data_IF_710113861177
#
_entry.id   IF_710113861177
#
_cell.length_a   1.000
_cell.length_b   1.000
_cell.length_c   1.000
_cell.angle_alpha   90.00
_cell.angle_beta   90.00
_cell.angle_gamma   90.00
#
_symmetry.space_group_name_H-M   'P 1'
#
loop_
_entity.id
_entity.type
_entity.pdbx_description
1 polymer ?
#
# COMPACT_ATOMS: atom_id res chain seq x y z
N UNK A 1 26.55 -40.13 37.00
CA UNK A 1 26.56 -42.09 36.42
C UNK A 1 28.03 -41.87 36.09
N UNK A 2 28.50 -43.23 37.04
CA UNK A 2 30.25 -43.68 36.45
C UNK A 2 30.02 -44.36 35.69
N UNK A 3 31.35 -43.98 34.55
CA UNK A 3 32.02 -45.00 33.33
C UNK A 3 33.24 -44.75 33.76
N UNK A 4 33.67 -45.65 34.40
CA UNK A 4 33.92 -47.19 33.60
C UNK A 4 35.91 -46.71 33.98
N UNK A 5 36.23 -47.00 34.69
CA UNK A 5 37.63 -47.28 35.05
C UNK A 5 38.40 -48.86 34.60
N UNK A 6 38.84 -49.07 33.35
CA UNK A 6 39.64 -50.18 32.93
C UNK A 6 40.85 -50.34 32.80
N UNK A 7 41.65 -51.15 33.90
CA UNK A 7 43.16 -51.01 34.03
C UNK A 7 43.63 -53.00 33.55
N UNK A 8 43.63 -52.82 32.14
CA UNK A 8 44.07 -53.70 31.40
C UNK A 8 45.68 -53.85 31.68
N UNK A 9 45.88 -54.54 32.75
CA UNK A 9 47.82 -54.83 32.81
C UNK A 9 47.95 -56.23 30.88
N UNK A 10 48.29 -56.22 30.08
CA UNK A 10 49.18 -57.10 29.65
C UNK A 10 50.70 -56.89 29.00
N UNK A 11 51.50 -57.70 29.76
CA UNK A 11 52.90 -57.53 29.28
C UNK A 11 53.64 -56.73 28.73
N UNK A 12 53.70 -55.50 28.86
CA UNK A 12 54.56 -54.05 28.59
C UNK A 12 54.94 -52.64 29.08
N UNK A 13 56.25 -52.54 28.77
CA UNK A 13 56.62 -51.11 29.94
C UNK A 13 55.76 -50.23 30.06
N UNK A 14 54.81 -49.84 30.88
CA UNK A 14 54.43 -48.53 31.24
C UNK A 14 54.62 -47.57 30.31
N UNK A 15 54.07 -46.83 29.39
CA UNK A 15 54.57 -45.68 28.98
C UNK A 15 53.93 -44.85 29.41
N UNK A 16 53.72 -43.90 30.29
CA UNK A 16 53.10 -42.49 30.22
C UNK A 16 52.37 -41.75 29.34
N UNK A 17 51.37 -42.43 28.37
CA UNK A 17 50.83 -41.78 27.38
C UNK A 17 49.96 -40.69 27.76
N UNK A 18 50.37 -39.70 27.56
CA UNK A 18 49.62 -38.30 28.06
C UNK A 18 48.86 -37.92 28.69
N UNK A 19 49.18 -36.92 29.80
CA UNK A 19 47.90 -35.95 30.28
C UNK A 19 46.63 -35.93 29.35
N UNK A 20 45.42 -36.88 29.64
CA UNK A 20 44.34 -36.56 29.20
C UNK A 20 43.80 -35.12 30.00
N UNK A 21 43.40 -34.33 28.48
CA UNK A 21 42.84 -32.98 28.32
C UNK A 21 41.97 -32.83 29.52
N UNK A 22 41.55 -32.63 30.54
CA UNK A 22 40.78 -32.15 31.12
C UNK A 22 39.46 -31.50 30.47
N UNK A 23 38.54 -31.90 29.74
CA UNK A 23 37.61 -31.30 28.95
C UNK A 23 36.21 -30.87 30.39
N UNK A 24 36.92 -29.23 29.87
CA UNK A 24 36.56 -27.72 30.69
C UNK A 24 35.11 -27.59 29.94
N UNK A 25 34.25 -28.58 30.49
CA UNK A 25 32.95 -27.66 29.86
C UNK A 25 32.75 -26.25 30.65
N UNK A 26 32.79 -25.38 29.94
CA UNK A 26 32.05 -23.88 30.54
C UNK A 26 30.58 -23.64 30.32
N UNK A 27 29.82 -23.83 31.26
CA UNK A 27 28.38 -23.46 31.17
C UNK A 27 28.33 -21.63 30.70
N UNK A 28 28.57 -21.24 29.69
CA UNK A 28 28.11 -19.65 29.73
C UNK A 28 26.54 -19.54 29.84
N UNK A 29 26.03 -19.32 31.37
CA UNK A 29 24.62 -18.83 31.41
C UNK A 29 24.28 -17.51 30.55
N UNK A 30 23.85 -18.15 29.36
CA UNK A 30 23.21 -17.12 28.15
C UNK A 30 21.90 -16.12 28.40
N UNK A 31 21.71 -14.87 28.80
CA UNK A 31 20.35 -14.45 28.87
C UNK A 31 19.86 -15.00 28.09
N UNK A 32 18.21 -14.64 28.25
CA UNK A 32 17.43 -15.05 27.31
C UNK A 32 16.37 -13.85 26.66
N UNK A 33 16.42 -13.54 25.80
CA UNK A 33 15.99 -12.51 25.00
C UNK A 33 14.83 -12.35 24.03
N UNK A 34 13.87 -12.35 24.30
CA UNK A 34 12.38 -12.34 23.84
C UNK A 34 12.31 -10.92 23.22
N UNK A 35 12.21 -11.08 21.64
CA UNK A 35 11.69 -10.35 20.64
C UNK A 35 10.33 -10.36 20.30
N UNK A 36 9.22 -9.24 20.39
CA UNK A 36 8.00 -9.22 19.88
C UNK A 36 7.77 -8.01 19.20
N UNK A 37 7.39 -8.91 17.92
CA UNK A 37 6.86 -7.66 16.57
C UNK A 37 5.89 -8.07 16.44
N UNK A 38 4.83 -9.39 16.64
CA UNK A 38 3.55 -9.33 15.96
C UNK A 38 3.15 -9.72 14.76
N UNK A 39 4.54 -9.48 14.22
CA UNK A 39 4.80 -9.92 12.94
C UNK A 39 5.23 -10.80 12.19
N UNK A 40 4.70 -11.65 11.66
CA UNK A 40 5.15 -13.39 11.18
C UNK A 40 6.12 -13.40 10.45
N UNK A 41 7.37 -14.29 10.51
CA UNK A 41 8.70 -14.56 9.59
C UNK A 41 9.24 -13.40 9.42
N UNK A 42 9.20 -12.50 10.17
CA UNK A 42 10.15 -10.87 9.95
C UNK A 42 10.92 -11.14 9.98
N UNK A 43 12.08 -11.08 8.95
CA UNK A 43 13.58 -10.88 9.20
C UNK A 43 13.94 -9.91 9.91
N UNK A 44 15.04 -10.17 11.08
CA UNK A 44 15.27 -9.36 11.95
C UNK A 44 17.29 -9.30 11.95
N UNK A 45 17.92 -8.44 12.18
CA UNK A 45 19.45 -8.73 12.26
C UNK A 45 19.90 -8.36 14.06
N UNK A 46 20.50 -9.45 14.25
CA UNK A 46 21.04 -9.44 16.00
C UNK A 46 22.30 -9.35 15.51
N UNK A 47 23.35 -8.16 16.02
CA UNK A 47 24.71 -8.48 15.63
C UNK A 47 26.00 -8.55 14.29
N UNK A 48 24.92 -7.93 13.60
CA UNK A 48 24.34 -8.34 12.01
C UNK A 48 24.46 -9.95 11.41
N UNK A 49 23.67 -10.72 12.15
CA UNK A 49 23.19 -11.97 11.92
C UNK A 49 21.94 -11.89 11.67
N UNK A 50 21.00 -12.35 10.20
CA UNK A 50 20.02 -12.61 10.10
C UNK A 50 18.99 -13.52 11.10
N UNK A 51 17.85 -13.60 11.48
CA UNK A 51 17.31 -14.34 12.48
C UNK A 51 15.61 -13.83 11.76
N UNK A 52 14.87 -14.55 12.12
CA UNK A 52 13.17 -14.70 12.22
C UNK A 52 12.56 -14.76 12.85
N UNK A 53 11.54 -14.13 12.79
CA UNK A 53 10.31 -14.12 13.84
C UNK A 53 9.47 -15.56 13.10
N UNK A 54 9.02 -16.03 14.41
CA UNK A 54 7.99 -17.40 13.80
C UNK A 54 6.55 -16.90 13.47
N UNK A 55 5.35 -18.09 13.52
CA UNK A 55 4.38 -17.56 13.19
C UNK A 55 3.66 -16.97 14.49
N UNK A 56 4.06 -16.83 15.44
CA UNK A 56 3.41 -16.23 16.59
C UNK A 56 4.11 -14.98 16.46
N UNK A 57 4.75 -14.41 15.85
CA UNK A 57 4.83 -13.31 15.64
C UNK A 57 6.33 -12.61 16.43
N UNK A 58 6.87 -13.49 17.30
CA UNK A 58 8.24 -13.31 17.98
C UNK A 58 9.62 -14.55 17.85
N UNK A 59 10.37 -13.79 18.42
CA UNK A 59 11.62 -14.79 18.65
C UNK A 59 12.32 -14.60 19.80
N UNK A 60 12.66 -16.24 20.09
CA UNK A 60 13.70 -16.09 21.61
C UNK A 60 15.10 -16.54 21.27
N UNK A 61 16.03 -15.48 21.61
CA UNK A 61 17.83 -15.70 21.46
C UNK A 61 18.42 -16.26 22.89
N UNK A 62 19.36 -16.49 22.90
CA UNK A 62 20.48 -16.55 24.00
C UNK A 62 21.41 -15.89 23.68
N UNK A 63 21.46 -14.70 23.90
CA UNK A 63 22.74 -13.91 23.79
C UNK A 63 23.73 -13.77 25.06
N UNK A 64 24.87 -13.36 24.74
CA UNK A 64 25.88 -13.06 25.73
C UNK A 64 25.59 -11.67 26.75
N UNK A 65 26.34 -11.59 27.68
CA UNK A 65 26.28 -10.26 28.64
C UNK A 65 26.86 -9.11 27.80
N UNK A 66 26.27 -7.94 27.33
CA UNK A 66 27.27 -7.00 27.01
C UNK A 66 26.12 -6.33 25.99
N UNK A 67 26.69 -5.06 25.60
CA UNK A 67 25.73 -4.66 24.19
C UNK A 67 25.46 -5.18 23.12
N UNK A 68 24.78 -5.56 22.76
CA UNK A 68 23.97 -6.01 21.31
C UNK A 68 23.31 -4.97 19.96
N UNK A 69 23.33 -5.44 18.95
CA UNK A 69 22.67 -4.32 18.67
C UNK A 69 21.51 -5.26 17.58
N UNK A 70 20.56 -4.93 17.58
CA UNK A 70 19.02 -5.09 16.78
C UNK A 70 18.72 -4.21 15.97
N UNK A 71 18.63 -4.64 14.35
CA UNK A 71 18.58 -4.08 13.58
C UNK A 71 17.14 -4.68 12.97
N UNK A 72 15.93 -3.50 12.38
CA UNK A 72 14.90 -3.96 12.23
C UNK A 72 13.95 -3.53 10.60
N UNK A 73 13.47 -4.29 9.88
CA UNK A 73 13.13 -3.63 8.60
C UNK A 73 12.25 -2.21 9.24
N UNK A 74 12.55 -1.01 8.66
CA UNK A 74 11.78 -0.29 8.54
C UNK A 74 10.81 -0.18 8.20
N UNK A 75 10.57 -0.83 6.84
CA UNK A 75 9.17 -1.30 6.39
C UNK A 75 8.65 -2.67 5.84
N UNK A 76 8.45 -3.21 5.51
CA UNK A 76 7.69 -4.75 5.54
C UNK A 76 6.53 -4.78 4.43
N UNK A 77 7.08 -5.28 3.39
CA UNK A 77 6.27 -4.77 1.86
C UNK A 77 5.05 -5.88 2.33
N UNK A 78 3.67 -5.48 2.58
CA UNK A 78 2.70 -6.64 2.16
C UNK A 78 1.96 -7.17 0.91
N UNK A 79 1.01 -7.93 0.52
CA UNK A 79 0.32 -7.81 -0.36
C UNK A 79 -0.56 -6.65 -0.68
N UNK A 80 -0.97 -6.59 -2.25
CA UNK A 80 -2.34 -5.95 -2.52
C UNK A 80 -2.25 -4.17 -2.13
N UNK A 81 -0.89 -3.97 -1.69
CA UNK A 81 -0.97 -2.20 -1.78
C UNK A 81 -0.68 -1.78 -0.41
N UNK A 82 -0.43 -3.11 0.88
CA UNK A 82 -0.20 -2.69 2.43
C UNK A 82 1.08 -2.70 2.59
N UNK A 83 1.63 -2.33 3.63
CA UNK A 83 2.84 -2.39 4.13
C UNK A 83 2.82 -2.27 6.10
N UNK A 84 3.86 -2.32 6.37
CA UNK A 84 4.24 -2.28 7.71
C UNK A 84 5.03 -1.45 7.94
N UNK A 85 5.20 0.02 8.53
CA UNK A 85 6.31 0.72 9.04
C UNK A 85 6.26 0.58 10.21
N UNK A 86 7.46 1.19 10.93
CA UNK A 86 8.00 0.33 12.38
C UNK A 86 7.86 1.85 13.00
N UNK A 87 6.68 1.37 13.67
CA UNK A 87 6.30 2.79 14.52
C UNK A 87 7.31 3.07 15.95
N UNK A 88 7.47 1.58 16.92
CA UNK A 88 7.94 2.07 18.06
C UNK A 88 9.03 1.03 18.50
N UNK A 89 10.39 1.12 19.30
CA UNK A 89 11.15 -0.32 20.42
C UNK A 89 10.95 0.54 21.40
N UNK A 90 10.24 -0.32 22.68
CA UNK A 90 10.12 -0.01 23.81
C UNK A 90 9.84 1.37 24.39
N UNK A 91 8.51 1.87 23.88
CA UNK A 91 7.96 2.43 23.80
C UNK A 91 8.56 4.24 23.23
N UNK A 92 9.61 4.03 23.32
CA UNK A 92 10.35 4.72 22.85
C UNK A 92 10.28 4.98 20.75
N UNK A 93 10.75 6.53 20.35
CA UNK A 93 10.65 6.54 19.19
C UNK A 93 11.24 5.72 18.15
N UNK A 94 11.44 5.27 17.17
CA UNK A 94 11.90 4.26 15.92
C UNK A 94 12.89 4.75 15.97
N UNK A 95 14.47 4.38 16.63
CA UNK A 95 15.99 4.71 16.77
C UNK A 95 15.95 3.13 16.20
N UNK A 96 16.75 3.22 15.25
CA UNK A 96 17.24 2.03 14.30
C UNK A 96 18.69 2.01 13.75
N UNK A 97 19.54 1.40 13.81
CA UNK A 97 19.85 0.36 15.03
C UNK A 97 19.44 0.73 16.52
N UNK A 98 18.78 -0.27 17.20
CA UNK A 98 18.49 -0.33 18.34
C UNK A 98 20.07 -1.05 19.16
N UNK A 99 20.40 -0.31 20.17
CA UNK A 99 21.48 -1.00 20.97
C UNK A 99 20.84 -1.13 22.58
N UNK A 100 20.77 -2.55 22.65
CA UNK A 100 20.60 -3.21 23.83
C UNK A 100 21.65 -3.59 24.74
N UNK A 101 21.72 -3.74 26.28
CA UNK A 101 22.17 -3.90 26.85
C UNK A 101 21.64 -5.21 27.79
N UNK A 102 22.28 -6.36 27.37
CA UNK A 102 22.07 -7.72 28.18
C UNK A 102 23.17 -8.02 29.37
N UNK A 103 22.08 -7.94 30.43
CA UNK A 103 23.03 -8.55 31.49
C UNK A 103 21.83 -9.56 32.34
N UNK A 104 20.26 -9.63 32.14
CA UNK A 104 19.48 -10.58 32.11
C UNK A 104 18.65 -11.02 31.38
N UNK A 105 17.13 -11.89 31.49
CA UNK A 105 16.44 -12.18 30.70
C UNK A 105 15.59 -11.10 30.24
N UNK A 106 15.56 -10.79 28.79
CA UNK A 106 14.82 -9.06 28.61
C UNK A 106 13.75 -9.75 27.23
N UNK A 107 12.68 -8.73 27.57
CA UNK A 107 11.67 -8.67 26.86
C UNK A 107 11.21 -7.92 25.88
N UNK A 108 11.76 -7.42 25.09
CA UNK A 108 11.52 -6.32 23.94
C UNK A 108 10.23 -6.15 22.90
N UNK A 109 9.36 -5.42 22.87
CA UNK A 109 8.63 -4.78 22.55
C UNK A 109 8.61 -4.25 21.16
N UNK A 110 8.25 -4.37 20.00
CA UNK A 110 8.66 -3.77 18.71
C UNK A 110 6.93 -3.56 18.57
N UNK A 111 6.36 -2.52 18.10
CA UNK A 111 5.44 -2.08 17.18
C UNK A 111 5.39 -1.56 15.81
N UNK A 112 4.58 -2.21 14.62
CA UNK A 112 4.70 -1.85 13.56
C UNK A 112 2.86 -1.39 13.09
N UNK A 113 2.84 -0.16 13.02
CA UNK A 113 1.59 0.19 12.44
C UNK A 113 1.68 -0.19 10.54
N UNK A 114 -0.02 -0.30 10.02
CA UNK A 114 -0.27 -0.59 9.05
C UNK A 114 -0.17 0.31 8.25
N UNK A 115 0.05 0.60 6.90
CA UNK A 115 -0.17 1.69 5.98
C UNK A 115 -0.74 0.67 4.47
N UNK A 116 -1.49 1.85 4.27
CA UNK A 116 -2.31 1.54 2.66
C UNK A 116 -1.56 2.34 1.60
N UNK A 117 -1.74 1.84 0.19
CA UNK A 117 -1.07 3.05 -0.89
C UNK A 117 -2.26 3.62 -1.59
N UNK A 118 -2.18 4.74 -1.83
CA UNK A 118 -2.90 5.56 -2.14
C UNK A 118 -2.36 6.28 -3.70
N UNK A 119 -2.85 5.63 -4.60
CA UNK A 119 -2.32 6.36 -6.05
C UNK A 119 -3.30 7.24 -6.43
N UNK A 120 -2.70 8.55 -6.82
CA UNK A 120 -3.22 9.32 -7.55
C UNK A 120 -2.95 9.57 -9.19
N UNK A 121 -3.77 9.55 -10.20
CA UNK A 121 -3.40 9.78 -11.25
C UNK A 121 -4.09 11.04 -12.30
N UNK A 122 -3.62 11.77 -13.01
CA UNK A 122 -3.91 12.59 -13.90
C UNK A 122 -3.18 12.92 -14.75
N UNK A 123 -3.85 13.57 -15.80
CA UNK A 123 -3.74 13.34 -17.21
C UNK A 123 -2.51 15.28 -17.15
N UNK A 124 -3.53 15.84 -16.44
CA UNK A 124 -3.08 16.93 -16.33
C UNK A 124 -2.72 17.66 -15.06
N UNK A 125 -1.74 18.52 -15.01
CA UNK A 125 -1.56 19.39 -13.29
C UNK A 125 -0.37 18.34 -12.86
N UNK A 126 -0.29 19.13 -11.53
CA UNK A 126 0.66 18.41 -10.60
C UNK A 126 0.02 17.29 -9.61
N UNK A 127 -0.06 16.40 -8.78
CA UNK A 127 -0.67 16.10 -7.55
C UNK A 127 0.28 15.96 -6.50
N UNK A 128 -0.10 16.51 -5.59
CA UNK A 128 -0.05 16.02 -3.90
C UNK A 128 -0.95 15.13 -2.93
N UNK A 129 -0.55 14.55 -2.40
CA UNK A 129 -0.94 13.98 -0.91
C UNK A 129 -1.25 12.12 -1.79
N UNK A 130 -1.03 11.95 -2.29
CA UNK A 130 -0.48 10.46 -2.98
C UNK A 130 0.58 9.40 -1.98
N UNK A 131 0.74 8.51 -2.21
CA UNK A 131 1.34 7.92 -1.42
C UNK A 131 0.70 6.85 -0.28
N UNK A 132 1.88 6.72 0.36
CA UNK A 132 1.79 5.82 2.05
C UNK A 132 1.21 6.62 2.88
N UNK A 133 0.10 6.11 3.38
CA UNK A 133 -1.05 6.72 4.41
C UNK A 133 -0.98 5.68 5.46
N UNK A 134 -1.41 5.91 6.87
CA UNK A 134 -1.61 5.37 8.04
C UNK A 134 -3.13 4.35 7.82
N UNK A 135 -3.14 2.95 7.90
CA UNK A 135 -4.56 2.64 7.94
C UNK A 135 -5.31 3.45 9.16
N UNK A 136 -6.55 4.12 8.38
CA UNK A 136 -8.09 4.99 8.79
C UNK A 136 -7.21 6.27 9.30
N UNK A 137 -6.23 6.59 8.48
CA UNK A 137 -6.00 7.93 8.44
C UNK A 137 -7.04 8.66 7.77
N UNK A 138 -6.95 10.20 7.61
CA UNK A 138 -7.49 10.49 6.21
C UNK A 138 -6.71 11.33 5.29
N UNK A 139 -6.07 11.22 3.82
CA UNK A 139 -5.33 11.72 3.22
C UNK A 139 -5.88 13.21 2.57
N UNK A 140 -5.08 13.95 2.40
CA UNK A 140 -5.60 15.32 1.40
C UNK A 140 -4.82 15.87 0.35
N UNK A 141 -5.61 15.27 -0.91
CA UNK A 141 -5.22 15.00 -2.37
C UNK A 141 -5.31 16.48 -2.54
N UNK A 142 -4.29 17.20 -3.40
CA UNK A 142 -4.29 18.43 -4.05
C UNK A 142 -3.96 18.38 -5.36
N UNK A 143 -4.66 18.55 -5.95
CA UNK A 143 -4.47 19.07 -7.68
C UNK A 143 -3.86 20.19 -7.85
N UNK A 144 -3.00 20.59 -8.79
CA UNK A 144 -2.47 21.87 -8.81
C UNK A 144 -2.20 21.69 -10.38
N UNK A 145 -2.88 22.74 -10.99
CA UNK A 145 -2.87 23.28 -12.85
C UNK A 145 -2.02 24.07 -13.15
N UNK A 146 -1.01 23.58 -14.00
CA UNK A 146 -0.28 24.46 -14.38
C UNK A 146 -0.25 25.33 -15.87
N UNK A 147 0.11 26.35 -15.78
CA UNK A 147 -0.22 27.51 -16.54
C UNK A 147 -0.38 26.85 -18.37
N UNK A 148 -0.05 26.31 -18.47
CA UNK A 148 -0.15 26.02 -19.77
C UNK A 148 -1.28 24.80 -20.13
N UNK A 149 -1.96 24.24 -19.16
CA UNK A 149 -3.09 23.17 -19.26
C UNK A 149 -4.07 24.42 -18.93
N UNK A 150 -3.95 25.53 -18.00
CA UNK A 150 -4.72 26.70 -17.72
C UNK A 150 -5.13 27.61 -18.91
N UNK A 151 -4.39 27.44 -20.30
CA UNK A 151 -4.68 28.51 -21.45
C UNK A 151 -5.23 28.23 -22.53
N UNK A 152 -6.08 29.04 -23.50
CA UNK A 152 -7.06 28.30 -24.77
C UNK A 152 -8.18 27.90 -24.83
N UNK A 153 -8.68 28.22 -26.34
CA UNK A 153 -10.21 27.80 -25.98
C UNK A 153 -10.23 26.35 -25.82
N UNK A 154 -9.21 25.53 -26.12
CA UNK A 154 -8.52 24.27 -26.14
C UNK A 154 -8.55 23.75 -24.57
N UNK A 155 -8.43 24.68 -23.44
CA UNK A 155 -7.61 23.91 -22.40
C UNK A 155 -8.69 22.71 -22.23
N UNK A 156 -8.15 21.88 -21.14
CA UNK A 156 -8.62 20.57 -20.76
C UNK A 156 -9.82 21.33 -19.50
N UNK A 157 -10.95 20.62 -19.12
CA UNK A 157 -11.54 21.57 -18.44
C UNK A 157 -11.61 20.13 -17.17
N UNK A 158 -11.48 20.21 -15.78
CA UNK A 158 -11.69 19.17 -14.59
C UNK A 158 -13.00 19.16 -14.18
N UNK A 159 -13.51 17.95 -14.36
CA UNK A 159 -14.91 17.25 -14.20
C UNK A 159 -14.90 16.45 -13.50
N UNK A 160 -13.82 15.89 -12.51
CA UNK A 160 -14.34 15.80 -11.18
C UNK A 160 -12.90 14.28 -10.83
N UNK A 161 -13.54 13.40 -9.87
CA UNK A 161 -12.50 12.58 -9.65
C UNK A 161 -13.26 11.25 -9.56
N UNK A 162 -12.89 10.13 -10.44
CA UNK A 162 -13.28 9.12 -10.36
C UNK A 162 -14.59 7.98 -9.04
N UNK A 163 -14.45 9.07 -7.95
CA UNK A 163 -15.11 8.09 -6.84
C UNK A 163 -16.02 9.64 -6.84
N UNK A 164 -16.49 10.39 -7.58
CA UNK A 164 -17.19 11.75 -7.32
C UNK A 164 -17.33 12.30 -8.52
N UNK A 165 -18.42 12.11 -9.64
CA UNK A 165 -18.47 12.77 -10.63
C UNK A 165 -19.17 13.88 -10.56
N UNK A 166 -18.69 15.08 -10.97
CA UNK A 166 -19.18 16.34 -10.62
C UNK A 166 -18.65 17.28 -9.61
N UNK A 167 -18.37 16.60 -9.03
CA UNK A 167 -17.30 17.42 -7.85
C UNK A 167 -16.07 18.16 -8.68
N UNK A 168 -16.15 19.64 -8.78
CA UNK A 168 -14.92 20.17 -9.64
C UNK A 168 -13.99 20.64 -8.48
N UNK A 169 -14.03 20.14 -7.20
CA UNK A 169 -12.67 20.69 -6.02
C UNK A 169 -11.72 20.02 -6.48
N UNK A 170 -10.82 20.74 -6.81
CA UNK A 170 -8.85 20.47 -6.81
C UNK A 170 -8.62 20.09 -5.41
N UNK A 171 -9.17 20.04 -4.26
CA UNK A 171 -8.93 19.46 -3.46
C UNK A 171 -9.72 18.20 -3.07
N UNK A 172 -9.23 17.22 -2.26
CA UNK A 172 -10.35 15.84 -1.94
C UNK A 172 -9.50 15.06 -0.37
N UNK A 173 -10.39 15.21 0.47
CA UNK A 173 -10.19 14.16 1.64
C UNK A 173 -10.80 12.84 0.81
N UNK A 174 -9.77 11.76 1.39
CA UNK A 174 -9.50 10.65 1.28
C UNK A 174 -9.11 9.40 2.81
N UNK A 175 -10.15 8.77 3.31
CA UNK A 175 -10.36 7.80 3.54
C UNK A 175 -9.40 6.45 3.79
N UNK A 176 -8.75 6.36 4.43
CA UNK A 176 -7.64 5.38 3.84
C UNK A 176 -7.96 4.25 5.13
N UNK A 177 -8.84 3.55 4.96
CA UNK A 177 -9.29 2.09 5.09
C UNK A 177 -8.44 0.69 4.49
N UNK A 178 -8.42 1.13 3.14
CA UNK A 178 -7.71 -0.02 2.05
C UNK A 178 -7.03 0.84 1.21
N UNK A 179 -6.20 0.21 0.40
CA UNK A 179 -5.39 0.38 -0.90
C UNK A 179 -6.49 1.15 -2.08
N UNK A 180 -6.25 2.15 -2.77
CA UNK A 180 -7.10 2.90 -3.67
C UNK A 180 -6.24 3.55 -4.48
N UNK A 181 -6.77 3.68 -5.51
CA UNK A 181 -6.75 4.35 -6.50
C UNK A 181 -7.94 5.98 -6.88
N UNK A 182 -7.06 6.72 -7.35
CA UNK A 182 -7.99 7.62 -7.45
C UNK A 182 -7.57 7.89 -8.90
N UNK A 183 -8.27 8.60 -9.88
CA UNK A 183 -7.97 9.03 -10.87
C UNK A 183 -8.50 10.86 -11.25
N UNK A 184 -8.13 11.33 -11.57
CA UNK A 184 -8.87 12.93 -12.44
C UNK A 184 -9.30 12.77 -13.47
N UNK A 185 -10.62 13.61 -13.74
CA UNK A 185 -10.98 13.08 -15.24
C UNK A 185 -11.23 14.80 -15.63
N UNK A 186 -11.21 14.63 -16.74
CA UNK A 186 -10.72 15.65 -17.48
C UNK A 186 -11.91 15.46 -19.16
N UNK A 187 -12.90 16.80 -19.27
CA UNK A 187 -13.22 16.94 -20.18
C UNK A 187 -12.40 17.40 -21.41
N UNK A 188 -12.73 17.14 -22.72
CA UNK A 188 -12.14 17.62 -23.82
C UNK A 188 -12.92 18.92 -24.27
N UNK A 189 -12.62 20.26 -24.76
CA UNK A 189 -13.49 21.36 -25.08
C UNK A 189 -14.38 20.54 -26.36
N UNK A 190 -13.65 19.40 -27.11
CA UNK A 190 -14.19 19.13 -27.99
C UNK A 190 -15.49 18.07 -27.70
N UNK A 191 -15.52 17.79 -26.94
CA UNK A 191 -16.47 16.69 -26.61
C UNK A 191 -17.79 17.33 -26.49
N UNK A 192 -18.33 18.35 -26.48
CA UNK A 192 -19.34 18.80 -26.91
C UNK A 192 -20.39 18.59 -28.28
N UNK A 193 -19.78 17.76 -29.08
CA UNK A 193 -20.00 17.67 -30.23
C UNK A 193 -21.11 16.83 -30.09
N UNK A 194 -21.31 15.85 -29.39
CA UNK A 194 -22.50 14.73 -29.35
C UNK A 194 -23.41 14.62 -29.02
N UNK A 195 -24.51 15.36 -28.92
CA UNK A 195 -26.21 15.36 -29.39
C UNK A 195 -26.85 16.03 -29.51
N UNK A 196 -26.37 17.12 -30.09
CA UNK A 196 -27.30 18.02 -30.94
C UNK A 196 -27.81 17.20 -32.30
N UNK A 197 -26.65 16.94 -32.63
CA UNK A 197 -26.99 16.27 -34.13
C UNK A 197 -28.42 15.61 -34.18
N UNK A 198 -28.47 14.92 -33.15
CA UNK A 198 -30.01 14.36 -32.86
C UNK A 198 -31.36 15.28 -32.96
N UNK A 199 -31.07 16.33 -32.49
CA UNK A 199 -32.33 16.98 -32.53
C UNK A 199 -32.64 17.80 -34.06
N UNK A 200 -31.47 18.06 -34.84
CA UNK A 200 -31.54 19.12 -36.15
C UNK A 200 -32.12 17.61 -36.49
N UNK A 201 -31.83 16.40 -36.81
CA UNK A 201 -32.82 15.80 -37.57
C UNK A 201 -34.09 14.91 -37.41
N UNK A 202 -34.61 16.10 -36.17
CA UNK A 202 -35.93 15.57 -35.51
C UNK A 202 -36.89 16.84 -35.94
N UNK A 203 -36.26 18.28 -36.35
CA UNK A 203 -36.89 18.97 -36.33
C UNK A 203 -37.40 19.45 -38.19
N UNK A 204 -36.53 18.67 -38.82
CA UNK A 204 -36.89 18.92 -40.34
C UNK A 204 -37.48 17.79 -40.75
N UNK A 205 -38.12 16.96 -39.93
CA UNK A 205 -38.73 15.75 -40.33
C UNK A 205 -40.48 16.21 -40.15
N UNK A 206 -40.75 16.99 -38.63
CA UNK A 206 -41.80 17.67 -38.21
C UNK A 206 -42.36 18.47 -39.31
N UNK A 207 -41.03 19.29 -40.43
CA UNK A 207 -41.70 20.52 -40.81
C UNK A 207 -41.83 20.00 -42.35
N UNK A 208 -41.53 18.66 -42.88
CA UNK A 208 -41.68 17.85 -43.86
C UNK A 208 -43.42 17.34 -43.87
N UNK A 209 -43.63 16.82 -42.63
CA UNK A 209 -45.14 15.92 -42.28
C UNK A 209 -45.50 16.88 -42.19
N UNK A 210 -45.77 18.03 -41.51
CA UNK A 210 -46.82 18.85 -41.70
C UNK A 210 -47.23 19.86 -43.03
N UNK A 211 -46.34 20.04 -43.97
CA UNK A 211 -46.75 20.87 -44.95
C UNK A 211 -47.23 19.42 -45.92
N UNK A 212 -46.64 17.98 -45.79
CA UNK A 212 -47.34 17.04 -46.70
C UNK A 212 -48.68 16.82 -46.12
N UNK A 213 -49.17 17.06 -45.08
CA UNK A 213 -50.69 16.92 -44.43
C UNK A 213 -51.41 18.27 -44.75
N UNK A 214 -50.30 19.49 -45.00
CA UNK A 214 -51.70 20.88 -45.46
C UNK A 214 -51.66 20.71 -46.55
N UNK A 215 -50.85 20.17 -47.53
CA UNK A 215 -50.88 19.66 -48.79
C UNK A 215 -52.15 18.95 -49.79
N UNK A 216 -52.22 17.83 -48.66
CA UNK A 216 -53.33 16.79 -48.61
C UNK A 216 -54.44 17.11 -48.39
N UNK A 217 -54.47 18.40 -47.47
CA UNK A 217 -56.05 18.94 -46.92
C UNK A 217 -56.53 19.40 -47.68
N UNK A 218 -55.68 20.55 -48.44
CA UNK A 218 -55.68 21.30 -49.46
C UNK A 218 -56.40 20.70 -50.85
N UNK A 219 -55.54 19.72 -51.44
CA UNK A 219 -56.00 18.50 -52.85
C UNK A 219 -57.20 18.00 -52.16
N UNK A 220 -57.43 17.65 -51.31
CA UNK A 220 -58.64 16.84 -50.97
C UNK A 220 -59.98 17.58 -50.81
N UNK A 221 -59.51 19.10 -49.95
CA UNK A 221 -60.98 20.22 -50.36
C UNK A 221 -61.31 20.90 -51.90
N UNK A 222 -60.00 20.87 -52.70
CA UNK A 222 -60.20 21.02 -53.90
C UNK A 222 -60.95 20.79 -54.90
N UNK A 223 -60.95 18.99 -54.30
CA UNK A 223 -60.85 17.86 -55.32
C UNK A 223 -62.85 17.51 -55.09
N UNK A 224 -63.14 17.94 -53.51
CA UNK A 224 -64.31 18.03 -53.24
C UNK A 224 -65.26 19.15 -53.91
N UNK A 225 -64.76 20.50 -54.66
CA UNK A 225 -65.73 21.40 -55.31
C UNK A 225 -65.67 20.92 -56.56
N UNK A 226 -65.39 20.19 -57.40
CA UNK A 226 -64.76 19.80 -58.54
C UNK A 226 -66.44 18.70 -59.17
N UNK A 227 -67.32 18.56 -58.66
CA UNK A 227 -68.45 17.64 -58.50
C UNK A 227 -69.42 18.08 -58.22
N UNK A 228 -70.19 18.99 -58.91
CA UNK A 228 -71.39 19.45 -58.64
C UNK A 228 -72.23 19.16 -60.24
N UNK A 229 -73.09 18.09 -60.35
CA UNK A 229 -73.57 17.79 -61.15
C UNK A 229 -74.79 18.28 -62.09
#
# INVERSE_FOLDING_TARGET
>A
RFVGLEIICDKGQPQIMGLSPTIRIEFADKPSIRIETGVRALQIEIDGQASTTGCEGWLTVSLEKGHHTLTLPETVTLSGGKRLLLASVEDGPSKNPVIIYVDRDLKIKVRYREQCLLTVNSEHGSIQGGGWHDVNSTATIILSLDTEDARGKEAPVFTGWSDSHGDRSLSRQVFMDAPKTLTAEWASPRSYEVSVRQWVAASAVFSIVTIAVYVSIMYRVGRSRGHIP
#
